data_IF_737707756985
#
_entry.id   IF_737707756985
#
_cell.length_a   1.000
_cell.length_b   1.000
_cell.length_c   1.000
_cell.angle_alpha   90.00
_cell.angle_beta   90.00
_cell.angle_gamma   90.00
#
_symmetry.space_group_name_H-M   'P 1'
#
loop_
_entity.id
_entity.type
_entity.pdbx_description
1 polymer ?
#
# COMPACT_ATOMS: atom_id res chain seq x y z
N UNK A 1 4.55 9.86 24.11
CA UNK A 1 5.10 8.88 24.21
C UNK A 1 4.34 8.13 25.56
N UNK A 2 3.55 7.07 24.68
CA UNK A 2 2.22 6.60 25.86
C UNK A 2 2.34 4.98 25.00
N UNK A 3 3.28 4.22 25.37
CA UNK A 3 2.88 2.79 25.46
C UNK A 3 1.53 2.16 26.22
N UNK A 4 0.89 1.54 25.38
CA UNK A 4 0.20 1.05 25.89
C UNK A 4 0.59 -0.03 26.92
N UNK A 5 0.34 0.18 28.28
CA UNK A 5 1.08 -1.04 29.22
C UNK A 5 -0.19 -1.99 29.06
N UNK A 6 0.03 -3.32 28.17
CA UNK A 6 -0.70 -4.53 28.14
C UNK A 6 -0.89 -5.22 29.77
N UNK A 7 -1.84 -4.93 30.23
CA UNK A 7 -1.91 -5.69 31.75
C UNK A 7 -2.04 -7.38 31.47
N UNK A 8 -0.71 -7.50 31.85
CA UNK A 8 -0.61 -9.04 32.05
C UNK A 8 -1.41 -10.08 32.88
N UNK A 9 -2.21 -9.56 33.81
CA UNK A 9 -3.55 -10.23 33.80
C UNK A 9 -4.03 -10.40 32.75
N UNK A 10 -4.65 -9.25 32.14
CA UNK A 10 -5.78 -9.73 30.55
C UNK A 10 -4.49 -10.72 29.84
N UNK A 11 -3.84 -10.79 29.92
CA UNK A 11 -3.09 -11.83 28.73
C UNK A 11 -2.88 -12.80 29.65
N UNK A 12 -2.62 -12.91 30.67
CA UNK A 12 -2.80 -14.63 31.74
C UNK A 12 -4.15 -15.35 31.87
N UNK A 13 -5.26 -14.17 31.76
CA UNK A 13 -6.72 -14.52 31.68
C UNK A 13 -7.09 -15.15 30.12
N UNK A 14 -6.63 -14.26 29.03
CA UNK A 14 -7.03 -14.45 27.60
C UNK A 14 -6.13 -15.69 27.07
N UNK A 15 -4.86 -15.83 27.82
CA UNK A 15 -4.28 -17.73 27.80
C UNK A 15 -4.71 -18.88 28.10
N UNK A 16 -5.05 -18.29 29.79
CA UNK A 16 -6.20 -19.65 30.28
C UNK A 16 -7.44 -19.79 29.85
N UNK A 17 -8.25 -18.85 29.04
CA UNK A 17 -9.27 -19.22 27.83
C UNK A 17 -9.06 -19.63 26.94
N UNK A 18 -7.97 -20.13 26.18
CA UNK A 18 -7.78 -20.19 25.05
C UNK A 18 -6.76 -21.38 25.28
N UNK A 19 -6.36 -21.81 26.08
CA UNK A 19 -5.45 -23.06 26.55
C UNK A 19 -5.54 -24.03 27.84
N UNK A 20 -6.16 -23.37 28.86
CA UNK A 20 -6.00 -24.02 29.59
C UNK A 20 -4.80 -23.68 30.62
N UNK A 21 -5.01 -23.49 32.16
CA UNK A 21 -3.48 -23.03 33.35
C UNK A 21 -2.08 -23.33 32.63
N UNK A 22 -1.69 -23.78 31.60
CA UNK A 22 -0.62 -23.99 31.79
C UNK A 22 -0.34 -24.84 30.15
N UNK A 23 -1.19 -24.41 28.76
CA UNK A 23 -0.57 -24.95 27.36
C UNK A 23 0.62 -24.26 27.29
N UNK A 24 0.87 -25.13 25.99
CA UNK A 24 2.21 -24.60 25.23
C UNK A 24 1.85 -22.90 24.60
N UNK A 25 0.59 -23.18 23.83
CA UNK A 25 0.41 -21.61 23.61
C UNK A 25 0.93 -20.15 24.70
N UNK A 26 0.48 -20.34 25.98
CA UNK A 26 0.41 -19.54 26.88
C UNK A 26 1.64 -19.10 27.04
N UNK A 27 2.50 -20.13 27.24
CA UNK A 27 4.16 -20.11 27.31
C UNK A 27 4.96 -19.36 26.12
N UNK A 28 4.74 -19.92 24.98
CA UNK A 28 4.80 -19.41 24.11
C UNK A 28 4.45 -17.97 24.08
N UNK A 29 3.47 -17.61 23.88
CA UNK A 29 3.17 -16.11 24.23
C UNK A 29 3.62 -15.21 25.05
N UNK A 30 4.16 -15.76 26.66
CA UNK A 30 5.07 -15.42 27.27
C UNK A 30 6.51 -15.09 27.09
N UNK A 31 7.31 -16.18 26.32
CA UNK A 31 8.01 -16.23 25.67
C UNK A 31 8.81 -15.08 24.82
N UNK A 32 7.53 -14.89 23.82
CA UNK A 32 7.34 -13.94 22.53
C UNK A 32 7.98 -12.41 22.90
N UNK A 33 6.42 -12.54 24.30
CA UNK A 33 6.79 -11.04 24.51
C UNK A 33 7.89 -10.46 24.95
N UNK A 34 8.81 -11.77 26.44
CA UNK A 34 9.65 -11.59 26.64
C UNK A 34 10.62 -10.85 25.75
N UNK A 35 11.05 -11.56 24.75
CA UNK A 35 11.77 -11.37 23.22
C UNK A 35 11.81 -10.01 22.22
N UNK A 36 10.58 -9.56 22.61
CA UNK A 36 9.97 -8.25 22.37
C UNK A 36 10.21 -7.07 23.26
N UNK A 37 10.65 -7.70 24.37
CA UNK A 37 11.13 -6.31 25.95
C UNK A 37 9.48 -5.80 26.30
N UNK A 38 8.64 -6.81 26.06
CA UNK A 38 7.33 -6.18 26.78
C UNK A 38 6.80 -6.42 28.12
N UNK A 39 7.91 -7.52 28.54
CA UNK A 39 7.77 -8.06 29.66
C UNK A 39 9.07 -8.22 30.36
N UNK A 40 9.37 -7.71 31.89
CA UNK A 40 10.38 -7.40 32.42
C UNK A 40 10.87 -8.89 32.70
N UNK A 41 12.09 -9.18 32.87
CA UNK A 41 12.93 -10.83 33.03
C UNK A 41 12.63 -11.04 34.57
N UNK A 42 12.22 -11.90 35.01
CA UNK A 42 12.32 -12.39 36.25
C UNK A 42 14.02 -13.61 36.40
N UNK A 43 14.33 -13.86 37.64
CA UNK A 43 15.71 -14.43 36.94
C UNK A 43 15.52 -15.67 36.95
N UNK A 44 16.89 -16.18 36.33
CA UNK A 44 17.51 -17.79 36.59
C UNK A 44 16.77 -19.10 36.75
N UNK A 45 15.60 -19.20 36.51
CA UNK A 45 15.18 -20.36 36.03
C UNK A 45 14.22 -20.64 34.93
N UNK A 46 14.46 -19.52 34.24
CA UNK A 46 14.04 -19.60 32.95
C UNK A 46 14.21 -19.58 31.33
N UNK A 47 16.08 -20.17 31.93
CA UNK A 47 16.99 -20.87 30.60
C UNK A 47 15.91 -22.22 30.27
N UNK A 48 16.04 -23.03 30.90
CA UNK A 48 15.63 -24.57 30.71
C UNK A 48 13.86 -24.58 30.33
N UNK A 49 12.95 -23.51 30.84
CA UNK A 49 11.77 -23.57 30.24
C UNK A 49 11.72 -23.04 29.38
N UNK A 50 12.54 -21.86 28.97
CA UNK A 50 12.60 -21.09 27.31
C UNK A 50 13.42 -21.87 26.20
N UNK A 51 14.32 -23.23 26.37
CA UNK A 51 14.46 -23.47 25.60
C UNK A 51 13.90 -24.77 25.13
N UNK A 52 12.85 -25.62 26.25
CA UNK A 52 12.14 -26.42 25.67
C UNK A 52 10.42 -25.53 25.37
N UNK A 53 10.08 -24.66 25.14
CA UNK A 53 9.07 -23.18 24.46
C UNK A 53 9.92 -23.19 23.24
N UNK A 54 10.97 -22.51 22.83
CA UNK A 54 12.02 -22.94 21.79
C UNK A 54 11.66 -23.86 20.54
N UNK A 55 12.45 -24.94 21.48
CA UNK A 55 12.18 -26.26 20.79
C UNK A 55 10.80 -26.76 20.24
N UNK A 56 10.17 -26.46 20.84
CA UNK A 56 8.92 -27.27 20.72
C UNK A 56 7.92 -26.43 19.38
N UNK A 57 8.52 -24.45 19.42
CA UNK A 57 8.20 -23.70 18.14
C UNK A 57 8.54 -24.01 17.32
N UNK A 58 10.46 -24.51 17.06
CA UNK A 58 11.11 -24.64 16.12
C UNK A 58 10.35 -26.16 15.63
N UNK A 59 10.10 -27.18 16.27
CA UNK A 59 9.49 -28.36 15.84
C UNK A 59 8.37 -28.56 15.10
N UNK A 60 7.41 -27.18 15.50
CA UNK A 60 5.96 -26.84 15.04
C UNK A 60 6.30 -26.33 13.56
N UNK A 61 7.10 -25.25 13.91
CA UNK A 61 6.93 -24.16 12.61
C UNK A 61 8.60 -24.00 12.20
N UNK A 62 9.50 -24.87 12.07
CA UNK A 62 10.53 -24.78 11.71
C UNK A 62 11.69 -23.72 12.52
N UNK A 63 12.89 -24.30 12.24
CA UNK A 63 14.44 -23.44 12.85
C UNK A 63 13.98 -21.93 12.30
N UNK A 64 13.65 -21.76 11.24
CA UNK A 64 13.73 -20.27 10.52
C UNK A 64 12.47 -19.92 11.06
N UNK A 65 11.80 -19.97 11.83
CA UNK A 65 10.58 -19.17 12.79
C UNK A 65 11.20 -17.84 12.94
N UNK A 66 12.11 -17.28 13.58
CA UNK A 66 12.71 -16.20 14.02
C UNK A 66 12.60 -14.53 12.73
N UNK A 67 12.68 -15.59 11.37
CA UNK A 67 13.38 -15.07 10.18
C UNK A 67 11.45 -14.60 9.88
N UNK A 68 10.38 -15.88 10.19
CA UNK A 68 9.44 -15.80 9.45
C UNK A 68 8.56 -14.43 10.29
N UNK A 69 8.76 -14.54 11.69
CA UNK A 69 7.93 -13.22 12.45
C UNK A 69 9.03 -11.99 12.57
N UNK A 70 10.02 -11.42 11.44
CA UNK A 70 11.07 -10.28 11.90
C UNK A 70 10.37 -9.61 11.36
N UNK A 71 10.09 -8.44 11.79
CA UNK A 71 9.89 -6.92 11.51
C UNK A 71 10.57 -6.26 9.82
N UNK A 72 9.87 -5.91 8.92
CA UNK A 72 10.13 -5.79 7.84
C UNK A 72 9.41 -4.43 7.41
N UNK A 73 8.03 -3.83 8.06
CA UNK A 73 7.98 -2.25 7.87
C UNK A 73 8.92 -1.45 7.94
N UNK A 74 9.23 -0.56 7.18
CA UNK A 74 9.91 0.33 7.03
C UNK A 74 8.86 1.84 6.02
N UNK A 75 8.15 2.62 6.60
CA UNK A 75 7.45 3.49 6.39
C UNK A 75 8.67 4.67 4.81
N UNK A 76 10.14 4.48 5.17
CA UNK A 76 10.84 5.14 4.18
C UNK A 76 11.06 4.51 2.80
N UNK A 77 11.03 3.16 2.84
CA UNK A 77 10.82 2.24 1.82
C UNK A 77 9.36 1.90 1.16
N UNK A 78 8.54 2.76 1.60
CA UNK A 78 6.88 2.77 1.16
C UNK A 78 6.96 3.25 0.04
N UNK A 79 6.51 2.87 -1.56
CA UNK A 79 6.87 3.33 -2.92
C UNK A 79 5.47 3.97 -3.28
N UNK A 80 5.38 5.56 -3.48
CA UNK A 80 4.10 5.74 -4.12
C UNK A 80 4.39 5.78 -5.97
N UNK A 81 3.32 5.32 -6.55
CA UNK A 81 2.76 5.22 -8.21
C UNK A 81 1.69 6.07 -8.26
N UNK A 82 1.80 7.08 -8.74
CA UNK A 82 0.82 8.29 -9.15
C UNK A 82 1.41 9.21 -10.49
N UNK A 83 2.63 8.67 -10.76
CA UNK A 83 2.87 9.62 -11.83
C UNK A 83 2.13 9.66 -13.13
N UNK A 84 1.31 8.58 -13.62
CA UNK A 84 0.64 8.13 -14.78
C UNK A 84 0.13 9.58 -15.21
N UNK A 85 -0.83 9.67 -14.21
CA UNK A 85 -2.01 11.23 -14.31
C UNK A 85 -0.63 12.83 -14.58
N UNK A 86 0.29 12.79 -13.47
CA UNK A 86 0.92 13.63 -13.53
C UNK A 86 2.12 13.68 -15.26
N UNK A 87 2.12 12.87 -15.57
CA UNK A 87 2.97 12.72 -16.86
C UNK A 87 2.32 13.02 -18.24
N UNK A 88 0.80 12.78 -18.38
CA UNK A 88 -0.36 12.87 -18.84
C UNK A 88 -0.41 14.95 -19.00
N UNK A 89 -0.34 15.26 -17.75
CA UNK A 89 -0.84 16.82 -17.51
C UNK A 89 0.51 17.32 -17.62
N UNK A 90 1.80 16.66 -17.71
CA UNK A 90 2.82 17.52 -18.07
C UNK A 90 3.06 17.78 -19.83
N UNK A 91 2.48 16.18 -20.55
CA UNK A 91 2.97 16.24 -21.91
C UNK A 91 1.42 16.99 -22.96
N UNK A 92 0.21 17.46 -21.91
CA UNK A 92 -1.02 18.38 -22.41
C UNK A 92 -0.04 19.78 -22.55
N UNK A 93 0.87 20.40 -21.18
CA UNK A 93 0.90 21.45 -20.96
C UNK A 93 2.60 21.72 -21.84
N UNK A 94 3.18 20.69 -21.97
CA UNK A 94 4.38 21.05 -22.87
C UNK A 94 3.59 21.06 -24.62
N UNK A 95 2.93 19.94 -24.57
CA UNK A 95 1.78 20.85 -26.22
C UNK A 95 1.85 22.01 -26.32
N UNK A 96 0.98 22.76 -25.66
CA UNK A 96 0.50 23.75 -25.27
C UNK A 96 1.47 25.29 -25.36
N UNK A 97 2.34 24.55 -24.57
CA UNK A 97 3.63 26.23 -24.56
C UNK A 97 4.52 25.54 -25.69
N UNK A 98 4.36 24.65 -26.25
CA UNK A 98 5.60 24.58 -27.63
C UNK A 98 4.92 24.50 -28.68
N UNK A 99 3.31 25.00 -28.55
CA UNK A 99 2.70 24.99 -29.81
C UNK A 99 2.67 24.27 -30.47
N UNK A 100 2.67 22.34 -29.99
CA UNK A 100 2.84 21.35 -31.08
C UNK A 100 1.05 20.85 -30.53
N UNK A 101 0.81 20.37 -31.74
CA UNK A 101 -0.28 19.97 -32.01
C UNK A 101 -0.18 18.46 -32.25
N UNK A 102 0.85 18.07 -32.79
CA UNK A 102 1.14 16.82 -32.96
C UNK A 102 1.74 16.08 -31.99
N UNK A 103 2.32 16.60 -30.77
CA UNK A 103 2.23 16.05 -29.39
C UNK A 103 1.31 15.74 -29.03
N UNK A 104 0.20 15.62 -29.22
CA UNK A 104 -1.46 15.72 -28.73
C UNK A 104 -1.86 14.10 -29.44
N UNK A 105 -1.02 13.49 -30.38
CA UNK A 105 -1.52 12.11 -30.68
C UNK A 105 -1.36 10.88 -30.07
N UNK A 106 -1.02 10.81 -28.62
CA UNK A 106 -1.21 9.90 -27.23
C UNK A 106 -2.63 9.61 -27.10
N UNK A 107 -2.61 8.26 -26.40
CA UNK A 107 -4.10 8.46 -26.10
C UNK A 107 -4.22 8.75 -24.83
N UNK A 108 -4.83 9.87 -24.40
CA UNK A 108 -5.59 10.25 -23.10
C UNK A 108 -7.01 9.51 -22.86
N UNK A 109 -7.40 8.98 -23.36
CA UNK A 109 -8.81 8.18 -22.54
C UNK A 109 -8.77 7.57 -21.64
N UNK A 110 -7.86 6.92 -21.28
CA UNK A 110 -7.82 6.42 -20.28
C UNK A 110 -7.27 6.46 -18.67
N UNK A 111 -7.67 8.23 -19.09
CA UNK A 111 -6.97 9.34 -17.62
C UNK A 111 -8.56 10.08 -17.41
N UNK A 112 -9.48 9.85 -18.56
CA UNK A 112 -10.64 9.87 -17.64
C UNK A 112 -10.86 11.28 -17.60
N UNK A 113 -12.40 11.96 -16.82
CA UNK A 113 -12.93 13.44 -16.69
C UNK A 113 -11.35 14.43 -16.01
N UNK A 114 -10.78 13.81 -15.20
CA UNK A 114 -9.81 14.68 -15.04
C UNK A 114 -8.90 15.24 -16.01
N UNK A 115 -8.77 14.37 -16.97
CA UNK A 115 -7.64 14.59 -18.89
C UNK A 115 -8.78 15.70 -19.00
N UNK A 116 -10.29 14.93 -19.47
CA UNK A 116 -10.73 16.26 -20.17
C UNK A 116 -11.28 17.49 -19.56
N UNK A 117 -11.17 17.72 -18.39
CA UNK A 117 -11.15 18.91 -17.57
C UNK A 117 -9.79 19.90 -18.24
N UNK A 118 -8.64 19.07 -18.17
CA UNK A 118 -6.98 20.31 -18.39
C UNK A 118 -7.23 20.43 -19.98
N UNK A 119 -8.13 19.45 -20.47
CA UNK A 119 -8.21 19.38 -22.03
C UNK A 119 -8.83 20.90 -22.37
N UNK A 120 -9.73 20.63 -21.99
CA UNK A 120 -10.70 21.86 -21.79
C UNK A 120 -10.55 23.18 -21.85
N UNK A 121 -9.40 22.99 -20.63
CA UNK A 121 -9.12 24.40 -20.28
C UNK A 121 -7.83 24.54 -20.93
N UNK A 122 -7.15 23.61 -21.88
CA UNK A 122 -6.44 24.41 -22.88
C UNK A 122 -7.14 24.76 -24.20
N UNK A 123 -8.12 24.01 -24.54
CA UNK A 123 -8.95 24.03 -25.54
C UNK A 123 -9.08 25.57 -25.79
N UNK A 124 -9.74 25.97 -24.74
CA UNK A 124 -10.02 27.46 -24.36
C UNK A 124 -8.75 28.65 -24.66
N UNK A 125 -8.33 27.97 -24.19
CA UNK A 125 -6.54 29.23 -23.86
C UNK A 125 -6.33 29.38 -25.38
N UNK A 126 -6.22 27.94 -26.29
CA UNK A 126 -5.35 27.88 -27.10
C UNK A 126 -6.33 28.72 -28.27
N UNK A 127 -8.28 28.85 -28.45
CA UNK A 127 -8.77 29.86 -28.84
C UNK A 127 -8.46 30.89 -28.45
N UNK A 128 -8.31 31.42 -27.30
CA UNK A 128 -8.04 32.91 -27.13
C UNK A 128 -7.45 32.98 -27.82
N UNK A 129 -5.20 32.57 -27.76
CA UNK A 129 -4.53 32.50 -28.64
C UNK A 129 -4.24 32.88 -29.68
N UNK A 130 -5.65 32.34 -30.18
CA UNK A 130 -5.87 32.05 -31.88
C UNK A 130 -5.34 31.11 -32.52
N UNK A 131 -4.67 30.02 -31.48
CA UNK A 131 -4.02 28.42 -32.13
C UNK A 131 -5.25 27.60 -32.24
N UNK A 132 -5.90 27.57 -33.88
CA UNK A 132 -7.17 26.91 -33.92
C UNK A 132 -6.53 25.12 -33.81
N UNK A 133 -5.65 25.05 -34.79
CA UNK A 133 -5.84 23.35 -34.92
C UNK A 133 -5.26 22.77 -33.28
N UNK A 134 -4.46 23.58 -32.49
CA UNK A 134 -4.11 22.99 -31.21
C UNK A 134 -5.46 22.74 -30.20
N UNK A 135 -6.24 23.85 -30.43
CA UNK A 135 -7.74 24.09 -29.54
C UNK A 135 -8.70 22.79 -29.90
N UNK A 136 -8.83 22.81 -31.07
CA UNK A 136 -9.54 21.51 -31.88
C UNK A 136 -8.30 19.83 -31.49
N UNK A 137 -7.66 19.85 -31.27
CA UNK A 137 -6.88 18.78 -30.66
C UNK A 137 -7.32 18.73 -29.03
N UNK A 138 -7.24 19.51 -28.37
CA UNK A 138 -7.28 19.62 -26.88
C UNK A 138 -8.98 19.36 -26.79
N UNK A 139 -9.92 20.19 -27.73
CA UNK A 139 -11.19 19.44 -27.60
C UNK A 139 -11.56 18.29 -28.40
N UNK A 140 -10.98 17.34 -28.98
CA UNK A 140 -11.08 16.27 -29.06
C UNK A 140 -10.51 15.24 -28.47
N UNK A 141 -9.40 15.48 -27.43
CA UNK A 141 -8.99 15.09 -26.45
C UNK A 141 -9.98 14.75 -25.18
N UNK A 142 -10.66 15.78 -24.88
CA UNK A 142 -11.36 16.13 -23.81
C UNK A 142 -12.85 15.80 -24.18
N UNK A 143 -13.05 16.09 -25.22
CA UNK A 143 -14.75 14.86 -25.75
C UNK A 143 -13.90 13.12 -25.64
N UNK A 144 -13.31 12.73 -25.74
CA UNK A 144 -13.06 11.62 -25.88
C UNK A 144 -12.55 10.95 -24.09
N UNK A 145 -12.09 11.42 -23.64
CA UNK A 145 -11.33 11.35 -21.81
C UNK A 145 -12.88 11.35 -21.30
N UNK A 146 -13.95 12.15 -21.85
CA UNK A 146 -15.38 11.97 -20.87
C UNK A 146 -16.23 11.00 -21.46
N UNK A 147 -16.56 10.88 -22.86
CA UNK A 147 -16.89 9.57 -23.60
C UNK A 147 -16.40 8.13 -22.46
N UNK A 148 -14.87 8.17 -22.51
CA UNK A 148 -14.53 7.23 -21.92
C UNK A 148 -14.95 7.15 -20.27
N UNK A 149 -15.13 7.97 -19.68
CA UNK A 149 -15.08 7.97 -18.72
C UNK A 149 -16.85 7.79 -18.01
N UNK A 150 -17.81 8.33 -18.83
CA UNK A 150 -19.18 8.33 -18.78
C UNK A 150 -19.34 6.75 -19.22
N UNK A 151 -19.36 5.87 -19.95
CA UNK A 151 -18.74 4.28 -21.27
C UNK A 151 -18.53 3.64 -20.16
N UNK A 152 -17.62 3.79 -18.91
CA UNK A 152 -16.62 2.70 -17.78
C UNK A 152 -16.67 3.77 -16.67
N UNK A 153 -17.85 3.83 -15.81
CA UNK A 153 -17.21 4.91 -14.63
C UNK A 153 -16.80 4.12 -14.00
N UNK A 154 -15.33 4.76 -13.11
CA UNK A 154 -14.67 3.92 -11.63
C UNK A 154 -15.65 3.58 -10.48
N UNK A 155 -15.48 2.55 -10.50
CA UNK A 155 -16.28 2.16 -9.33
C UNK A 155 -15.71 1.84 -7.94
N UNK A 156 -14.79 2.04 -7.74
CA UNK A 156 -13.69 2.21 -6.74
C UNK A 156 -13.23 3.53 -6.69
N UNK A 157 -13.60 5.06 -7.44
CA UNK A 157 -13.03 6.22 -7.53
C UNK A 157 -13.31 6.70 -5.67
N UNK A 158 -12.27 7.01 -4.73
CA UNK A 158 -12.13 7.87 -3.94
C UNK A 158 -12.45 6.44 -2.60
N UNK A 159 -12.35 5.42 -3.07
CA UNK A 159 -12.12 3.83 -2.29
C UNK A 159 -10.66 4.11 -1.91
N UNK A 160 -10.27 3.59 -0.62
CA UNK A 160 -8.95 3.14 -0.22
C UNK A 160 -8.95 1.57 0.17
N UNK A 161 -8.12 0.70 -0.69
CA UNK A 161 -8.29 -0.53 -0.39
C UNK A 161 -6.79 -0.84 0.08
N UNK A 162 -7.04 -1.74 1.66
CA UNK A 162 -5.90 -2.55 1.63
C UNK A 162 -5.72 -3.77 1.23
N UNK A 163 -4.29 -4.48 0.70
CA UNK A 163 -4.16 -5.64 -0.38
C UNK A 163 -2.68 -5.69 0.39
N UNK A 164 -2.96 -7.48 1.15
CA UNK A 164 -2.07 -7.81 1.72
C UNK A 164 -1.56 -8.78 0.78
N UNK A 165 0.02 -8.96 1.23
CA UNK A 165 0.69 -10.57 0.76
C UNK A 165 0.75 -10.28 -0.78
N UNK A 166 0.95 -9.28 -1.34
CA UNK A 166 1.23 -9.13 -2.46
C UNK A 166 2.27 -9.55 -3.27
N UNK A 167 2.27 -10.14 -4.48
CA UNK A 167 3.62 -10.28 -5.24
C UNK A 167 2.83 -10.69 -6.73
N UNK A 168 3.84 -11.05 -7.74
CA UNK A 168 3.75 -10.99 -9.05
C UNK A 168 3.13 -12.42 -9.20
N UNK A 169 2.09 -12.34 -9.65
CA UNK A 169 0.84 -13.55 -10.53
C UNK A 169 0.29 -14.09 -9.49
N UNK A 170 0.10 -13.13 -8.27
CA UNK A 170 -0.77 -14.19 -7.17
C UNK A 170 -2.19 -12.98 -7.20
N UNK A 171 -3.29 -13.88 -6.61
CA UNK A 171 -4.34 -13.54 -6.76
C UNK A 171 -4.47 -12.05 -6.08
N UNK A 172 -4.07 -11.89 -5.39
CA UNK A 172 -3.65 -10.51 -4.28
C UNK A 172 -2.89 -9.24 -5.31
N UNK A 173 -2.14 -9.90 -6.44
CA UNK A 173 -2.16 -8.78 -8.00
C UNK A 173 -3.14 -8.79 -8.38
N UNK A 174 -4.11 -9.61 -9.21
CA UNK A 174 -5.12 -9.26 -9.56
C UNK A 174 -6.32 -8.19 -9.25
N UNK A 175 -6.33 -8.37 -7.70
CA UNK A 175 -7.18 -7.81 -6.88
C UNK A 175 -6.67 -6.45 -6.82
N UNK A 176 -5.55 -6.13 -7.01
CA UNK A 176 -4.69 -4.92 -7.25
C UNK A 176 -5.28 -4.17 -8.47
N UNK A 177 -4.61 -5.11 -9.53
CA UNK A 177 -4.90 -4.49 -10.75
C UNK A 177 -6.72 -4.12 -11.21
N UNK A 178 -7.64 -5.17 -10.58
CA UNK A 178 -9.19 -4.98 -10.73
C UNK A 178 -9.23 -3.25 -9.93
N UNK A 179 -8.49 -3.17 -8.95
CA UNK A 179 -8.89 -1.98 -7.52
C UNK A 179 -8.12 -0.54 -8.47
N UNK A 180 -6.99 -0.91 -8.95
CA UNK A 180 -6.56 0.30 -9.85
C UNK A 180 -7.61 0.53 -11.42
N UNK A 181 -7.93 -0.10 -11.33
CA UNK A 181 -8.71 0.09 -13.32
C UNK A 181 -9.99 0.42 -12.53
N UNK A 182 -10.22 -0.06 -11.24
CA UNK A 182 -11.46 1.02 -11.07
C UNK A 182 -11.41 2.36 -10.08
N UNK A 183 -10.16 2.74 -10.61
CA UNK A 183 -10.01 4.12 -9.92
C UNK A 183 -9.61 4.50 -8.12
N UNK A 184 -9.40 3.45 -7.29
CA UNK A 184 -9.02 2.90 -6.02
C UNK A 184 -7.80 3.51 -5.72
N UNK A 185 -7.32 4.65 -4.75
CA UNK A 185 -6.21 4.20 -4.00
C UNK A 185 -5.58 3.07 -3.34
N UNK A 186 -4.58 1.97 -3.34
CA UNK A 186 -4.59 1.08 -3.16
C UNK A 186 -3.26 0.84 -2.30
N UNK A 187 -3.09 0.52 -1.40
CA UNK A 187 -1.78 0.28 -0.29
C UNK A 187 -1.96 -1.88 -0.64
N UNK A 188 -0.82 -1.20 -1.31
CA UNK A 188 -0.15 -3.06 -1.47
C UNK A 188 0.51 -3.44 -0.60
N UNK A 189 0.90 -4.36 0.12
CA UNK A 189 1.65 -4.95 1.14
C UNK A 189 2.44 -6.14 0.37
N UNK A 190 3.36 -6.48 0.79
CA UNK A 190 4.98 -7.38 0.29
C UNK A 190 5.38 -7.57 1.70
N UNK A 191 5.47 -9.00 1.55
CA UNK A 191 6.91 -9.70 2.73
C UNK A 191 8.57 -9.68 1.50
N UNK A 192 8.39 -9.95 0.99
CA UNK A 192 9.28 -9.55 -0.55
C UNK A 192 9.92 -7.76 -1.16
N UNK A 193 10.62 -7.15 -0.80
CA UNK A 193 10.96 -6.10 -1.63
C UNK A 193 12.05 -5.54 -2.44
N UNK A 194 12.14 -7.22 -3.27
CA UNK A 194 13.16 -7.22 -4.18
C UNK A 194 12.64 -6.23 -5.04
N UNK A 195 13.71 -6.15 -6.58
CA UNK A 195 13.75 -5.29 -7.31
C UNK A 195 12.67 -5.72 -8.38
N UNK A 196 12.06 -7.15 -8.55
CA UNK A 196 11.19 -7.68 -9.05
C UNK A 196 9.75 -7.10 -8.86
N UNK A 197 9.89 -7.17 -7.51
CA UNK A 197 8.58 -7.01 -6.90
C UNK A 197 8.31 -5.28 -7.27
N UNK A 198 8.94 -4.56 -6.93
CA UNK A 198 8.95 -3.28 -7.46
C UNK A 198 8.54 -3.04 -8.92
N UNK A 199 9.80 -3.55 -9.26
CA UNK A 199 9.32 -3.43 -11.50
C UNK A 199 7.40 -3.73 -11.76
N UNK A 200 7.30 -5.13 -11.15
CA UNK A 200 6.11 -5.42 -11.21
C UNK A 200 5.26 -4.53 -10.59
N UNK A 201 5.27 -3.79 -9.74
CA UNK A 201 4.33 -2.77 -8.78
C UNK A 201 4.02 -1.48 -10.19
N UNK A 202 5.39 -0.79 -10.53
CA UNK A 202 5.71 -0.02 -11.38
C UNK A 202 4.64 0.08 -12.69
N UNK A 203 4.93 -1.41 -13.36
CA UNK A 203 4.35 -2.27 -14.53
C UNK A 203 3.16 -2.21 -13.94
N UNK A 204 2.63 -2.76 -13.38
CA UNK A 204 0.80 -3.31 -12.56
C UNK A 204 0.41 -1.44 -12.95
N UNK A 205 0.83 -0.44 -11.87
CA UNK A 205 0.33 0.84 -12.14
C UNK A 205 -0.18 1.37 -13.54
N UNK A 206 1.20 1.42 -13.97
CA UNK A 206 1.41 1.39 -15.48
C UNK A 206 0.21 1.25 -16.75
N UNK A 207 -0.12 0.12 -16.25
CA UNK A 207 -1.07 -0.81 -17.21
C UNK A 207 -2.55 -0.32 -16.67
N UNK A 208 -2.85 -0.87 -15.60
CA UNK A 208 -4.54 -0.51 -15.18
C UNK A 208 -4.71 0.64 -14.01
N UNK A 209 -3.89 1.37 -13.46
CA UNK A 209 -4.43 2.88 -12.93
C UNK A 209 -5.21 3.21 -14.18
N UNK A 210 -5.76 4.16 -13.54
CA UNK A 210 -6.99 5.16 -13.93
C UNK A 210 -6.52 6.50 -13.32
N UNK A 211 -7.45 7.37 -13.94
CA UNK A 211 -7.55 8.75 -13.45
C UNK A 211 -7.66 8.52 -11.93
N UNK A 212 -6.83 9.70 -10.87
CA UNK A 212 -6.73 9.60 -9.98
C UNK A 212 -6.67 8.26 -8.43
N UNK A 213 -6.38 6.57 -9.75
CA UNK A 213 -5.87 5.52 -8.65
C UNK A 213 -4.46 5.94 -8.53
N UNK A 214 -4.32 5.65 -7.09
CA UNK A 214 -2.59 5.45 -6.55
C UNK A 214 -2.57 4.25 -6.13
N UNK A 215 -1.57 3.95 -6.29
CA UNK A 215 -1.03 2.57 -5.83
C UNK A 215 0.32 2.79 -4.77
N UNK A 216 0.18 2.38 -3.58
CA UNK A 216 1.36 2.45 -2.45
C UNK A 216 1.93 0.98 -2.52
N UNK A 217 3.20 0.69 -2.32
CA UNK A 217 3.76 -0.61 -2.15
C UNK A 217 4.59 -0.42 -0.98
N UNK A 218 4.09 -1.03 0.14
CA UNK A 218 4.84 -1.01 1.29
C UNK A 218 5.43 -2.66 1.57
N UNK A 219 6.73 -2.56 2.69
CA UNK A 219 7.27 -3.97 3.08
C UNK A 219 6.43 -3.93 4.36
N UNK A 220 6.37 -5.63 4.19
CA UNK A 220 4.90 -5.74 5.79
C UNK A 220 5.39 -7.06 5.94
N UNK A 221 6.01 -7.56 7.31
CA UNK A 221 5.51 -8.78 7.16
C UNK A 221 3.96 -9.03 8.56
N UNK A 222 3.22 -9.30 7.68
CA UNK A 222 2.36 -9.74 8.61
C UNK A 222 1.91 -11.06 9.52
N UNK A 223 3.45 -11.51 9.29
CA UNK A 223 3.33 -12.62 10.79
C UNK A 223 3.97 -11.75 12.25
N UNK A 224 3.97 -10.72 11.73
CA UNK A 224 4.80 -9.73 13.02
C UNK A 224 3.91 -8.70 13.18
N UNK A 225 3.77 -9.22 14.16
CA UNK A 225 2.36 -8.01 15.38
C UNK A 225 2.74 -6.24 15.36
N UNK A 226 4.35 -6.47 15.19
CA UNK A 226 4.97 -5.00 15.23
C UNK A 226 4.63 -4.42 13.85
N UNK A 227 4.66 -5.13 12.96
CA UNK A 227 4.44 -4.50 11.39
C UNK A 227 3.12 -4.38 11.17
N UNK A 228 2.48 -5.20 11.78
CA UNK A 228 0.81 -4.88 11.36
C UNK A 228 0.39 -3.87 12.35
N UNK A 229 0.77 -3.48 13.82
CA UNK A 229 0.28 -1.95 14.31
C UNK A 229 1.33 -1.12 13.62
N UNK A 230 2.43 -0.83 13.15
CA UNK A 230 2.92 0.13 12.54
C UNK A 230 2.26 0.25 11.47
N UNK A 231 2.12 -0.58 10.72
CA UNK A 231 1.34 -0.19 8.67
C UNK A 231 -0.14 0.41 9.38
N UNK A 232 -0.94 0.26 10.51
CA UNK A 232 -2.48 0.61 10.64
C UNK A 232 -2.19 1.88 11.08
N UNK A 233 -0.86 2.39 11.80
CA UNK A 233 -0.33 3.60 12.02
C UNK A 233 0.37 4.35 11.05
N UNK A 234 0.51 3.76 9.93
CA UNK A 234 0.78 4.53 8.81
C UNK A 234 0.12 4.57 7.59
N UNK A 235 -1.05 4.14 7.80
CA UNK A 235 -1.85 4.34 7.13
C UNK A 235 -3.09 5.42 7.79
N UNK A 236 -3.32 5.32 8.70
CA UNK A 236 -4.10 6.36 9.39
C UNK A 236 -3.55 7.78 9.87
N UNK A 237 -2.23 7.62 9.99
CA UNK A 237 -1.64 9.00 10.39
C UNK A 237 -1.17 9.47 8.77
N UNK A 238 -1.09 11.15 9.07
CA UNK A 238 -0.20 12.21 8.06
C UNK A 238 1.17 11.96 7.58
N UNK A 239 2.09 11.88 7.11
CA UNK A 239 3.56 11.70 7.06
C UNK A 239 3.74 13.26 6.33
N UNK A 240 4.74 13.77 7.02
CA UNK A 240 5.54 14.82 6.78
C UNK A 240 6.87 15.21 7.11
N UNK A 241 7.04 15.48 6.00
CA UNK A 241 8.36 16.36 6.39
C UNK A 241 9.10 17.91 6.00
N UNK A 242 9.92 17.85 7.05
CA UNK A 242 10.28 19.39 7.16
C UNK A 242 11.26 19.90 7.22
N UNK A 243 11.97 20.55 6.27
CA UNK A 243 13.21 21.06 5.55
C UNK A 243 13.30 22.88 5.93
N UNK A 244 13.57 23.25 7.38
CA UNK A 244 13.43 24.42 7.74
C UNK A 244 12.21 24.81 8.06
N UNK A 245 11.58 25.77 7.15
CA UNK A 245 10.48 26.11 7.65
C UNK A 245 9.44 25.81 6.50
N UNK A 246 9.33 25.23 6.01
CA UNK A 246 8.89 24.58 4.63
C UNK A 246 7.98 22.73 5.17
N UNK A 247 7.64 22.56 5.73
CA UNK A 247 6.83 21.34 5.75
C UNK A 247 5.64 20.94 4.37
N UNK A 248 6.32 19.60 3.89
CA UNK A 248 6.07 19.14 2.90
C UNK A 248 4.64 17.47 3.33
N UNK A 249 3.80 17.43 3.10
CA UNK A 249 2.76 16.46 3.00
C UNK A 249 3.30 15.25 2.10
N UNK A 250 4.12 14.16 2.50
CA UNK A 250 4.51 13.01 2.02
C UNK A 250 3.60 11.69 1.52
N UNK A 251 2.25 12.06 2.80
CA UNK A 251 1.22 10.62 3.06
C UNK A 251 0.57 11.62 3.57
N UNK A 252 -1.07 11.31 3.01
CA UNK A 252 -2.11 11.97 3.66
C UNK A 252 -2.75 10.71 4.21
N UNK A 253 -3.39 10.93 5.42
CA UNK A 253 -3.99 10.15 6.38
C UNK A 253 -4.66 9.21 5.40
N UNK A 254 -4.83 8.41 5.55
CA UNK A 254 -5.96 7.47 4.98
C UNK A 254 -7.15 6.11 6.01
N UNK A 255 -8.38 6.53 5.46
CA UNK A 255 -9.61 5.49 5.89
C UNK A 255 -9.82 4.63 4.69
N UNK A 256 -8.95 3.19 5.12
CA UNK A 256 -9.41 1.84 4.65
C UNK A 256 -11.04 1.57 4.32
N UNK A 257 -11.70 1.79 3.17
CA UNK A 257 -13.24 1.55 2.82
C UNK A 257 -13.18 -0.33 2.47
N UNK A 258 -11.58 -0.45 2.30
CA UNK A 258 -11.41 -2.19 1.35
C UNK A 258 -10.28 -2.94 2.13
N UNK A 259 -10.66 -3.67 2.35
CA UNK A 259 -9.76 -4.60 2.94
C UNK A 259 -9.79 -6.34 2.52
N UNK A 260 -8.20 -6.60 1.85
CA UNK A 260 -8.11 -7.68 1.38
C UNK A 260 -6.84 -8.92 1.76
N UNK A 261 -7.27 -9.54 2.65
CA UNK A 261 -6.08 -10.31 3.39
C UNK A 261 -5.81 -11.43 3.21
N UNK A 262 -5.16 -10.92 1.97
CA UNK A 262 -4.27 -12.85 1.35
C UNK A 262 -2.99 -13.13 1.82
N UNK A 263 -2.24 -12.60 3.47
CA UNK A 263 -1.39 -13.19 3.59
C UNK A 263 -1.67 -14.58 4.68
N UNK A 264 -1.29 -15.62 4.04
CA UNK A 264 -1.02 -16.97 4.46
C UNK A 264 0.33 -17.21 4.22
N UNK A 265 1.18 -17.50 5.76
CA UNK A 265 2.41 -18.27 6.13
C UNK A 265 2.17 -19.29 5.19
N UNK A 266 3.53 -20.13 4.23
CA UNK A 266 3.51 -20.95 3.14
C UNK A 266 3.47 -21.88 4.34
N UNK A 267 2.20 -22.48 4.25
CA UNK A 267 1.96 -23.68 4.77
C UNK A 267 2.62 -25.35 3.82
N UNK A 268 3.65 -25.29 4.21
CA UNK A 268 4.47 -26.50 3.94
C UNK A 268 3.67 -27.76 3.99
N UNK A 269 2.75 -27.93 3.23
CA UNK A 269 2.56 -29.08 2.61
C UNK A 269 3.56 -30.53 3.11
N UNK A 270 2.87 -31.15 3.76
CA UNK A 270 3.77 -32.22 4.38
C UNK A 270 3.55 -33.30 3.15
#
# INVERSE_FOLDING_TARGET
AGGAVVDSAALDAFAAQVTGSDGVLAQTARFVLGKLGLNEPEPAQEDDANAAVVAAVEAELGADWPEQVAPRFDARKAILFDDRWASAREDLARAFYNNDAAALNGDFTALGEAVAAEARWFAERAREDGRADLAGRYAQIADAASASASADPAPYAGDVAVVTGVAPNSIAAQVVNGLLAGGATVIATSHSFRPSVKAWARETYRTHARAGAQLWLVPANLSSYRDVDALVDWVGHVQKKTNGATTTVLKPAYEPSLFFPFAAPPVHGS
#
